data_IF_178986083950
#
_entry.id   IF_178986083950
#
_cell.length_a   1.000
_cell.length_b   1.000
_cell.length_c   1.000
_cell.angle_alpha   90.00
_cell.angle_beta   90.00
_cell.angle_gamma   90.00
#
_symmetry.space_group_name_H-M   'P 1'
#
loop_
_entity.id
_entity.type
_entity.pdbx_description
1 polymer ?
#
# COMPACT_ATOMS: atom_id res chain seq x y z
N UNK A 1 -8.73 3.54 3.87
CA UNK A 1 -9.32 4.39 4.04
C UNK A 1 -8.01 5.39 3.97
N UNK A 2 -8.26 6.13 3.38
CA UNK A 2 -7.20 7.98 3.62
C UNK A 2 -7.47 8.58 4.85
N UNK A 3 -5.93 8.21 5.85
CA UNK A 3 -5.62 9.08 6.70
C UNK A 3 -4.45 10.16 7.04
N UNK A 4 -4.44 10.71 7.99
CA UNK A 4 -3.36 11.60 7.93
C UNK A 4 -2.24 10.89 9.32
N UNK A 5 -1.24 10.90 9.31
CA UNK A 5 -0.47 10.50 10.51
C UNK A 5 0.46 11.71 10.74
N UNK A 6 0.80 11.70 12.15
CA UNK A 6 1.28 12.77 12.98
C UNK A 6 3.07 12.18 12.90
N UNK A 7 4.40 12.44 12.02
CA UNK A 7 5.06 11.60 12.33
C UNK A 7 6.11 13.23 12.27
N UNK A 8 6.49 12.49 13.59
CA UNK A 8 7.51 13.97 13.87
C UNK A 8 7.02 15.19 13.97
N UNK A 9 6.02 15.57 14.06
CA UNK A 9 5.80 17.07 14.12
C UNK A 9 5.32 17.48 12.73
N UNK A 10 5.07 16.74 11.25
CA UNK A 10 4.62 16.26 10.17
C UNK A 10 3.93 15.08 9.83
N UNK A 11 2.48 15.82 9.65
CA UNK A 11 1.41 15.48 9.03
C UNK A 11 1.64 15.26 7.75
N UNK A 12 1.59 14.06 7.57
CA UNK A 12 1.54 12.58 6.13
C UNK A 12 0.64 12.12 5.81
N UNK A 13 0.18 11.75 4.44
CA UNK A 13 -0.91 11.21 4.28
C UNK A 13 -0.55 9.57 4.51
N UNK A 14 -1.36 8.95 4.50
CA UNK A 14 -1.14 7.43 4.57
C UNK A 14 -2.68 6.99 4.25
N UNK A 15 -2.46 5.32 3.98
CA UNK A 15 -3.54 4.71 3.47
C UNK A 15 -3.80 3.26 4.85
N UNK A 16 -4.88 3.34 5.33
CA UNK A 16 -5.15 2.46 6.41
C UNK A 16 -5.74 1.79 5.57
N UNK A 17 -5.24 -0.13 5.58
CA UNK A 17 -6.11 -0.99 5.68
C UNK A 17 -7.40 -1.45 6.16
N UNK A 18 -8.40 -1.18 6.19
CA UNK A 18 -9.81 -1.32 6.66
C UNK A 18 -10.16 -3.22 6.45
N UNK A 19 -9.78 -3.51 5.36
CA UNK A 19 -10.89 -4.43 4.96
C UNK A 19 -10.56 -4.46 3.17
N UNK A 20 -9.78 -5.67 2.97
CA UNK A 20 -9.37 -5.97 1.79
C UNK A 20 -10.37 -7.17 1.17
N UNK A 21 -10.78 -6.78 -0.45
CA UNK A 21 -12.01 -7.16 -1.11
C UNK A 21 -10.80 -8.28 -1.64
N UNK A 22 -11.01 -8.77 -1.72
CA UNK A 22 -10.58 -10.55 -2.04
C UNK A 22 -10.31 -10.69 -3.60
N UNK A 23 -11.40 -9.66 -4.51
CA UNK A 23 -11.09 -10.01 -5.65
C UNK A 23 -10.47 -9.05 -6.37
N UNK A 24 -9.91 -7.91 -5.55
CA UNK A 24 -9.06 -7.13 -6.18
C UNK A 24 -7.69 -7.63 -6.48
N UNK A 25 -7.47 -7.12 -7.99
CA UNK A 25 -5.91 -7.42 -8.19
C UNK A 25 -4.78 -7.17 -7.42
N UNK A 26 -4.99 -6.52 -6.06
CA UNK A 26 -3.62 -6.13 -5.48
C UNK A 26 -4.18 -6.94 -3.60
N UNK A 27 -4.95 -7.17 -3.31
CA UNK A 27 -5.50 -7.88 -1.88
C UNK A 27 -4.71 -9.24 -1.61
N UNK A 28 -4.58 -10.17 -2.76
CA UNK A 28 -3.93 -11.16 -2.59
C UNK A 28 -2.42 -11.06 -2.58
N UNK A 29 -1.92 -10.17 -3.23
CA UNK A 29 -0.32 -10.30 -3.64
C UNK A 29 -0.06 -9.49 -1.74
N UNK A 30 -0.95 -8.71 -1.62
CA UNK A 30 -0.56 -8.00 0.27
C UNK A 30 -0.40 -8.87 0.57
N UNK A 31 -1.45 -9.59 0.89
CA UNK A 31 -1.39 -10.55 2.31
C UNK A 31 -0.48 -12.20 2.07
N UNK A 32 0.13 -12.37 0.99
CA UNK A 32 1.16 -12.84 -0.07
C UNK A 32 2.13 -11.99 0.52
N UNK A 33 2.75 -11.38 0.75
CA UNK A 33 3.82 -10.08 1.11
C UNK A 33 3.49 -9.66 2.80
N UNK A 34 3.03 -10.65 3.76
CA UNK A 34 2.73 -10.01 4.88
C UNK A 34 1.98 -9.25 4.93
N UNK A 35 1.80 -8.35 4.07
CA UNK A 35 0.68 -7.10 4.62
C UNK A 35 -0.75 -7.18 5.10
N UNK A 36 -1.46 -7.17 5.84
CA UNK A 36 -2.83 -7.81 6.28
C UNK A 36 -3.89 -6.33 6.52
N UNK A 37 -5.06 -6.65 7.12
CA UNK A 37 -6.12 -5.77 7.42
C UNK A 37 -5.25 -5.17 8.78
N UNK A 38 -5.41 -3.26 8.98
CA UNK A 38 -5.19 -3.20 10.51
C UNK A 38 -3.99 -2.18 10.09
N UNK A 39 -3.11 -2.96 8.84
CA UNK A 39 -1.51 -1.82 8.69
C UNK A 39 -1.70 -0.49 8.16
N UNK A 40 -0.82 -0.12 7.99
CA UNK A 40 -0.77 1.45 7.42
C UNK A 40 0.31 1.73 6.10
N UNK A 41 -0.29 1.94 5.15
CA UNK A 41 0.71 2.33 3.78
C UNK A 41 1.33 3.63 4.29
N UNK A 42 2.55 4.20 3.90
CA UNK A 42 2.99 5.05 4.06
C UNK A 42 3.37 5.76 2.75
N UNK A 43 4.21 5.30 1.93
CA UNK A 43 4.27 5.27 0.70
C UNK A 43 4.14 4.52 -0.25
N UNK A 44 3.67 4.74 -1.84
CA UNK A 44 3.60 3.86 -2.98
C UNK A 44 4.88 4.52 -4.00
N UNK A 45 5.37 3.17 -4.22
CA UNK A 45 6.59 3.72 -4.88
C UNK A 45 7.43 5.38 -5.04
N UNK A 46 7.56 4.83 -3.30
CA UNK A 46 8.70 6.33 -2.82
C UNK A 46 7.49 7.56 -3.07
N UNK A 47 6.40 7.90 -3.63
CA UNK A 47 5.46 8.71 -3.54
C UNK A 47 4.87 8.84 -2.25
N UNK A 48 4.06 9.85 -1.76
CA UNK A 48 2.70 9.61 -0.44
C UNK A 48 1.86 8.74 -1.10
N UNK A 49 1.31 8.19 0.67
CA UNK A 49 0.34 6.93 0.03
C UNK A 49 -1.05 7.67 0.20
N UNK A 50 -1.48 8.19 -0.93
CA UNK A 50 -2.68 8.66 -1.17
C UNK A 50 -3.68 7.86 -2.09
N UNK A 51 -5.05 7.84 -2.26
CA UNK A 51 -5.45 7.10 -3.45
C UNK A 51 -5.08 7.41 -4.40
N UNK A 52 -4.98 8.75 -4.75
CA UNK A 52 -4.81 9.19 -6.70
C UNK A 52 -3.33 8.31 -6.96
N UNK A 53 -2.57 8.57 -5.56
CA UNK A 53 -1.06 7.59 -6.45
C UNK A 53 -1.22 6.12 -6.51
N UNK A 54 -1.89 5.38 -5.65
CA UNK A 54 -2.46 3.81 -5.26
C UNK A 54 -3.45 3.81 -6.67
N UNK A 55 -4.11 4.19 -7.10
CA UNK A 55 -4.80 4.23 -8.12
C UNK A 55 -3.66 4.48 -9.38
N UNK A 56 -2.96 5.43 -9.44
CA UNK A 56 -1.81 5.71 -10.80
C UNK A 56 -1.29 4.35 -10.54
N UNK A 57 -0.83 4.14 -9.44
CA UNK A 57 0.30 3.12 -9.93
C UNK A 57 -0.53 1.32 -10.17
N UNK A 58 -1.90 1.26 -9.62
CA UNK A 58 -2.45 0.63 -10.14
C UNK A 58 -2.73 0.55 -12.07
N UNK A 59 -2.92 1.66 -12.48
CA UNK A 59 -3.51 1.65 -13.40
C UNK A 59 -2.20 1.64 -14.84
N UNK A 60 -1.19 2.16 -14.15
CA UNK A 60 0.23 2.37 -14.84
C UNK A 60 1.07 0.80 -14.84
N UNK A 61 0.78 -0.14 -13.98
CA UNK A 61 1.06 -1.61 -13.85
C UNK A 61 0.38 -2.60 -14.46
N UNK A 62 1.00 -3.56 -14.91
CA UNK A 62 0.32 -4.64 -16.07
C UNK A 62 1.22 -5.88 -14.97
N UNK A 63 -0.03 -6.93 -15.20
CA UNK A 63 0.45 -8.46 -14.11
C UNK A 63 1.67 -8.53 -14.45
N UNK A 64 2.35 -9.12 -13.13
CA UNK A 64 3.93 -9.47 -12.92
C UNK A 64 4.28 -8.17 -12.76
N UNK A 65 4.17 -6.96 -12.72
CA UNK A 65 4.82 -5.67 -12.19
C UNK A 65 4.96 -6.04 -10.74
N UNK A 66 5.86 -5.13 -10.38
CA UNK A 66 5.97 -4.76 -8.97
C UNK A 66 5.38 -3.34 -7.93
N UNK A 67 4.93 -3.21 -7.53
CA UNK A 67 4.90 -2.07 -7.02
C UNK A 67 5.74 -1.92 -5.31
N UNK A 68 5.90 -1.24 -4.83
CA UNK A 68 6.90 -1.10 -3.60
C UNK A 68 6.15 -0.16 -2.55
N UNK A 69 5.56 -0.92 -1.58
CA UNK A 69 4.87 0.01 -0.53
C UNK A 69 5.75 -0.01 0.62
N UNK A 70 6.11 1.34 1.16
CA UNK A 70 6.15 1.81 2.93
C UNK A 70 4.92 1.20 3.72
N UNK A 71 5.33 0.44 4.70
CA UNK A 71 4.58 0.29 5.84
C UNK A 71 5.03 0.71 6.81
N UNK A 72 4.09 1.83 7.51
CA UNK A 72 4.26 2.02 9.34
C UNK A 72 4.91 0.97 10.09
N UNK A 73 5.60 1.13 10.65
CA UNK A 73 6.09 0.34 11.71
C UNK A 73 6.43 1.29 13.15
N UNK A 74 5.84 0.38 14.16
CA UNK A 74 6.38 0.93 15.84
C UNK A 74 7.49 1.73 15.74
N UNK A 75 8.68 0.41 15.86
CA UNK A 75 9.87 0.79 15.77
C UNK A 75 11.07 1.36 14.44
N UNK A 76 10.36 0.60 13.05
CA UNK A 76 10.95 0.21 12.18
C UNK A 76 9.44 0.51 11.31
N UNK A 77 10.03 1.17 9.95
CA UNK A 77 8.65 1.01 8.76
C UNK A 77 9.77 0.02 7.97
N UNK A 78 8.98 -0.71 7.12
CA UNK A 78 9.07 -1.70 6.19
C UNK A 78 8.74 -1.62 4.79
N UNK A 79 9.96 -1.82 4.27
CA UNK A 79 9.29 -1.72 2.60
C UNK A 79 9.26 -3.47 2.18
N UNK A 80 8.05 -3.66 1.17
CA UNK A 80 7.24 -4.62 0.91
C UNK A 80 7.17 -4.02 -0.69
N UNK A 81 7.93 -5.51 -1.40
CA UNK A 81 7.75 -5.42 -3.13
C UNK A 81 6.50 -5.71 -3.07
N UNK A 82 5.63 -5.61 -3.97
CA UNK A 82 4.21 -6.51 -4.03
C UNK A 82 3.79 -7.36 -5.35
N UNK A 83 4.33 -8.15 -5.83
CA UNK A 83 3.54 -8.30 -7.61
C UNK A 83 2.59 -8.78 -7.46
N UNK A 84 2.20 -7.92 -8.37
CA UNK A 84 0.93 -7.49 -9.00
C UNK A 84 0.19 -8.92 -9.83
N UNK A 85 -1.15 -9.09 -9.90
CA UNK A 85 -1.85 -10.61 -10.42
C UNK A 85 -3.07 -9.77 -11.43
N UNK A 86 -2.97 -10.48 -12.51
CA UNK A 86 -4.46 -10.24 -13.18
C UNK A 86 -5.80 -10.25 -12.71
N UNK A 87 -6.50 -9.11 -13.03
CA UNK A 87 -7.90 -9.60 -11.88
C UNK A 87 -8.63 -9.49 -13.08
N UNK A 88 -9.64 -10.95 -12.69
CA UNK A 88 -10.28 -11.14 -13.77
C UNK A 88 -11.36 -11.04 -13.08
#
# INVERSE_FOLDING_TARGET
RQIRLNLSNNLVPALSIIKMDRTSAIANPLELNGISEGEIILKINDLPATWTNLTTALKLTFPGDEILFEIYGKDKNKEVLVKTVASN
#
